data_IF_059748706831
#
_entry.id   IF_059748706831
#
_cell.length_a   1.000
_cell.length_b   1.000
_cell.length_c   1.000
_cell.angle_alpha   90.00
_cell.angle_beta   90.00
_cell.angle_gamma   90.00
#
_symmetry.space_group_name_H-M   'P 1'
#
loop_
_entity.id
_entity.type
_entity.pdbx_description
1 polymer ?
#
# COMPACT_ATOMS: atom_id res chain seq x y z
N UNK A 1 18.54 5.77 -4.61
CA UNK A 1 18.26 4.67 -5.70
C UNK A 1 16.89 4.67 -6.39
N UNK A 2 17.55 4.63 -8.07
CA UNK A 2 16.65 4.45 -8.63
C UNK A 2 15.52 3.57 -8.73
N UNK A 3 14.54 3.99 -9.22
CA UNK A 3 13.65 2.47 -9.31
C UNK A 3 14.46 0.92 -10.08
N UNK A 4 14.22 0.42 -9.19
CA UNK A 4 15.02 -1.02 -9.78
C UNK A 4 13.92 -1.21 -11.04
N UNK A 5 14.05 -0.89 -12.22
CA UNK A 5 13.49 -1.42 -13.51
C UNK A 5 13.47 -2.76 -14.23
N UNK A 6 14.41 -3.92 -13.24
CA UNK A 6 14.19 -5.47 -13.29
C UNK A 6 12.94 -6.01 -13.02
N UNK A 7 12.58 -5.29 -11.70
CA UNK A 7 11.59 -6.14 -11.21
C UNK A 7 10.25 -5.68 -12.47
N UNK A 8 10.06 -6.46 -13.03
CA UNK A 8 8.37 -6.40 -13.81
C UNK A 8 7.32 -6.75 -13.15
N UNK A 9 7.06 -7.14 -12.27
CA UNK A 9 6.20 -7.59 -11.49
C UNK A 9 5.85 -6.42 -10.95
N UNK A 10 6.54 -5.64 -10.22
CA UNK A 10 6.42 -4.61 -9.26
C UNK A 10 6.20 -3.36 -10.60
N UNK A 11 6.53 -3.29 -11.53
CA UNK A 11 6.17 -2.29 -12.34
C UNK A 11 5.00 -2.22 -13.20
N UNK A 12 4.73 -3.74 -13.35
CA UNK A 12 3.23 -3.74 -13.80
C UNK A 12 1.94 -3.70 -12.84
N UNK A 13 2.31 -3.89 -11.88
CA UNK A 13 1.54 -3.27 -10.53
C UNK A 13 1.51 -1.98 -10.12
N UNK A 14 2.27 -1.17 -10.00
CA UNK A 14 2.52 0.37 -10.86
C UNK A 14 1.51 1.05 -11.99
N UNK A 15 1.70 0.42 -12.75
CA UNK A 15 0.59 0.80 -13.88
C UNK A 15 -0.53 0.42 -13.71
N UNK A 16 -0.94 -0.61 -13.20
CA UNK A 16 -2.51 -0.80 -13.09
C UNK A 16 -3.43 0.80 -12.40
N UNK A 17 -2.60 1.21 -11.42
CA UNK A 17 -2.92 2.12 -10.58
C UNK A 17 -2.41 4.02 -11.10
N UNK A 18 -1.20 4.12 -12.03
CA UNK A 18 -0.18 5.12 -12.38
C UNK A 18 -0.17 5.35 -13.75
N UNK A 19 -0.05 6.76 -13.90
CA UNK A 19 0.74 6.47 -15.39
C UNK A 19 1.74 6.97 -15.25
N UNK A 20 2.71 7.52 -14.20
CA UNK A 20 3.93 7.61 -13.74
C UNK A 20 4.46 6.61 -12.99
N UNK A 21 5.75 5.97 -13.34
CA UNK A 21 6.45 5.14 -12.06
C UNK A 21 7.12 6.12 -10.77
N UNK A 22 6.83 5.43 -9.52
CA UNK A 22 7.63 6.11 -8.67
C UNK A 22 8.97 6.14 -8.84
N UNK A 23 9.45 7.34 -7.92
CA UNK A 23 11.59 7.45 -8.53
C UNK A 23 12.36 6.51 -7.53
N UNK A 24 11.66 5.58 -6.61
CA UNK A 24 11.86 4.21 -6.10
C UNK A 24 10.80 3.57 -5.08
N UNK A 25 10.92 2.30 -4.31
CA UNK A 25 10.18 2.30 -3.57
C UNK A 25 10.57 1.30 -2.33
N UNK A 26 9.68 0.88 -1.35
CA UNK A 26 10.47 -0.17 -0.52
C UNK A 26 9.12 -1.72 -0.20
N UNK A 27 9.31 -2.91 0.03
CA UNK A 27 8.56 -3.59 0.60
C UNK A 27 8.50 -3.78 1.72
N UNK A 28 7.30 -4.04 2.66
CA UNK A 28 7.49 -4.28 4.08
C UNK A 28 6.21 -5.44 3.99
N UNK A 29 6.79 -6.70 4.69
CA UNK A 29 6.06 -7.73 4.55
C UNK A 29 5.35 -8.15 5.79
N UNK A 30 4.04 -7.87 6.50
CA UNK A 30 3.28 -7.71 7.06
C UNK A 30 2.42 -8.99 7.68
N UNK A 31 2.83 -10.32 6.69
CA UNK A 31 2.48 -11.45 6.83
C UNK A 31 2.43 -11.77 8.35
N UNK A 32 1.53 -12.74 8.65
CA UNK A 32 1.35 -13.51 10.20
C UNK A 32 1.21 -14.73 9.96
N UNK A 33 1.06 -15.15 9.28
CA UNK A 33 1.00 -16.98 9.09
C UNK A 33 1.52 -17.04 7.48
N UNK A 34 1.23 -18.66 7.08
CA UNK A 34 1.65 -18.67 5.14
C UNK A 34 0.16 -18.86 4.49
N UNK A 35 -1.13 -18.68 5.28
CA UNK A 35 -2.31 -18.52 4.71
C UNK A 35 -2.45 -16.95 4.99
N UNK A 36 -1.76 -16.47 5.72
CA UNK A 36 -1.94 -14.61 5.57
C UNK A 36 -0.48 -13.63 5.07
N UNK A 37 -0.94 -13.93 3.81
CA UNK A 37 0.74 -13.29 3.04
C UNK A 37 -0.48 -11.94 2.75
N UNK A 38 0.63 -10.66 3.25
CA UNK A 38 0.37 -9.79 3.31
C UNK A 38 1.92 -9.00 3.18
N UNK A 39 1.82 -7.81 1.80
CA UNK A 39 3.07 -6.83 1.97
C UNK A 39 2.59 -5.80 1.70
N UNK A 40 3.28 -4.59 1.76
CA UNK A 40 3.51 -3.24 1.39
C UNK A 40 4.08 -2.63 0.54
N UNK A 41 3.89 -2.48 -0.90
CA UNK A 41 4.77 -1.72 -1.54
C UNK A 41 4.50 0.11 -1.09
N UNK A 42 5.88 0.51 -0.44
CA UNK A 42 5.51 2.09 -0.12
C UNK A 42 6.53 2.43 -0.92
N UNK A 43 6.33 3.69 -1.72
CA UNK A 43 6.50 4.24 -2.87
C UNK A 43 6.48 5.69 -3.13
N UNK A 44 7.42 6.81 -2.93
CA UNK A 44 7.61 8.15 -3.32
C UNK A 44 7.71 8.48 -4.52
N UNK A 45 7.03 9.57 -5.32
CA UNK A 45 6.89 10.20 -6.43
C UNK A 45 7.59 11.20 -6.21
N UNK A 46 8.19 12.08 -7.52
CA UNK A 46 8.71 12.88 -7.80
C UNK A 46 8.30 14.24 -7.31
N UNK A 47 6.86 13.82 -7.57
CA UNK A 47 5.72 15.55 -7.17
C UNK A 47 5.43 15.53 -5.85
N UNK A 48 5.70 15.31 -4.56
CA UNK A 48 6.19 14.76 -3.63
C UNK A 48 4.60 13.80 -2.83
N UNK A 49 4.37 13.33 -2.97
CA UNK A 49 3.55 11.92 -3.22
C UNK A 49 3.84 11.27 -2.83
N UNK A 50 3.11 10.27 -2.12
CA UNK A 50 3.45 8.85 -1.67
C UNK A 50 2.47 7.67 -1.42
N UNK A 51 2.52 6.84 -2.09
CA UNK A 51 1.28 5.45 -1.88
C UNK A 51 2.12 4.71 -1.29
N UNK A 52 0.73 3.61 -0.71
CA UNK A 52 0.81 1.93 -0.32
C UNK A 52 0.39 1.64 -1.41
N UNK A 53 0.98 0.75 -1.87
CA UNK A 53 0.09 -0.61 -2.83
C UNK A 53 0.52 -1.40 -1.66
N UNK A 54 -0.86 -2.40 -1.57
CA UNK A 54 -1.25 -3.04 -0.60
C UNK A 54 -1.46 -4.74 -1.16
N UNK A 55 -1.08 -5.49 -0.65
CA UNK A 55 -0.88 -6.80 -1.74
C UNK A 55 -1.28 -7.81 -0.91
N UNK A 56 -2.22 -8.92 -0.45
CA UNK A 56 -2.76 -9.97 -0.03
C UNK A 56 -3.28 -10.96 -0.59
N UNK A 57 -2.92 -11.82 -0.04
CA UNK A 57 -3.24 -13.54 -0.70
C UNK A 57 -3.57 -13.90 1.07
N UNK A 58 -4.78 -13.78 1.22
CA UNK A 58 -5.64 -14.40 2.13
C UNK A 58 -7.26 -14.35 2.38
N UNK A 59 -7.90 -15.29 3.09
CA UNK A 59 -9.62 -15.23 2.75
C UNK A 59 -10.36 -13.95 3.77
N UNK A 60 -9.93 -12.85 3.82
CA UNK A 60 -10.36 -11.90 4.52
C UNK A 60 -10.26 -10.68 3.90
N UNK A 61 -9.48 -10.72 2.70
CA UNK A 61 -9.25 -9.56 1.58
C UNK A 61 -9.05 -9.81 0.30
N UNK A 62 -10.86 -9.13 -0.05
CA UNK A 62 -11.02 -9.75 -1.65
C UNK A 62 -12.07 -8.02 -2.06
N UNK A 63 -11.96 -7.93 -3.14
CA UNK A 63 -12.63 -6.63 -3.90
C UNK A 63 -13.59 -6.02 -3.17
N UNK A 64 -14.90 -6.72 -3.05
CA UNK A 64 -16.28 -6.00 -2.43
C UNK A 64 -15.86 -5.65 -1.04
N UNK A 65 -14.84 -6.17 0.09
CA UNK A 65 -14.47 -5.69 1.52
C UNK A 65 -13.84 -4.62 1.28
N UNK A 66 -12.99 -4.48 0.38
CA UNK A 66 -11.91 -3.38 -0.04
C UNK A 66 -12.81 -2.26 -0.89
N UNK A 67 -13.54 -2.40 -1.38
CA UNK A 67 -14.77 -1.46 -1.94
C UNK A 67 -15.61 -0.74 -0.42
N UNK A 68 -15.85 -1.88 0.28
CA UNK A 68 -16.62 -1.49 1.73
C UNK A 68 -15.93 -0.78 2.03
N UNK A 69 -14.51 -0.66 2.57
CA UNK A 69 -13.70 0.09 3.50
C UNK A 69 -13.19 1.23 2.65
N UNK A 70 -13.13 1.23 1.21
CA UNK A 70 -13.18 2.90 0.39
C UNK A 70 -14.03 3.32 0.88
N UNK A 71 -15.26 2.78 0.88
CA UNK A 71 -16.76 3.87 1.21
C UNK A 71 -16.69 4.41 2.59
N UNK A 72 -16.53 3.63 3.79
CA UNK A 72 -15.66 4.00 4.79
C UNK A 72 -15.14 4.90 5.02
N UNK A 73 -14.03 4.97 4.46
CA UNK A 73 -13.24 5.83 4.70
C UNK A 73 -13.05 7.06 4.29
N UNK A 74 -14.20 7.17 2.76
CA UNK A 74 -14.72 8.58 2.32
C UNK A 74 -15.99 8.82 3.59
N UNK A 75 -16.20 8.48 4.45
CA UNK A 75 -17.63 8.71 5.10
C UNK A 75 -16.91 9.28 6.31
N UNK A 76 -16.09 8.75 6.95
CA UNK A 76 -15.03 9.43 8.34
C UNK A 76 -14.53 10.17 7.62
N UNK A 77 -13.59 10.53 6.69
CA UNK A 77 -13.34 11.85 6.13
C UNK A 77 -14.08 13.04 6.04
N UNK A 78 -15.57 12.61 5.36
CA UNK A 78 -16.84 13.44 5.41
C UNK A 78 -17.22 14.11 6.77
N UNK A 79 -16.97 13.35 7.97
CA UNK A 79 -17.12 13.35 9.14
C UNK A 79 -16.16 14.09 9.79
N UNK A 80 -14.47 14.81 9.12
CA UNK A 80 -13.76 15.26 9.42
C UNK A 80 -12.52 14.09 10.83
N UNK A 81 -13.09 13.09 10.40
CA UNK A 81 -11.77 12.06 10.89
C UNK A 81 -11.03 11.58 9.78
N UNK A 82 -9.43 11.56 10.46
CA UNK A 82 -8.29 11.21 9.17
C UNK A 82 -8.78 9.83 9.26
N UNK A 83 -8.78 9.38 7.70
CA UNK A 83 -8.73 8.01 7.49
C UNK A 83 -7.73 7.90 6.10
N UNK A 84 -7.07 7.34 5.86
CA UNK A 84 -5.99 7.03 4.17
C UNK A 84 -7.15 6.96 3.24
N UNK A 85 -7.18 7.49 1.96
CA UNK A 85 -7.84 6.92 1.15
C UNK A 85 -7.69 5.79 0.53
N UNK A 86 -8.49 4.80 -0.07
CA UNK A 86 -7.95 4.26 -0.71
C UNK A 86 -8.41 4.19 -2.12
N UNK A 87 -7.87 3.84 -3.24
CA UNK A 87 -7.65 4.14 -5.15
C UNK A 87 -7.88 2.67 -5.52
N UNK A 88 -8.72 2.39 -6.43
CA UNK A 88 -8.99 1.43 -7.07
C UNK A 88 -8.11 1.42 -8.34
N UNK A 89 -8.19 0.74 -9.08
CA UNK A 89 -7.20 0.60 -10.35
C UNK A 89 -7.70 1.88 -11.19
N UNK A 90 -7.04 1.85 -12.45
CA UNK A 90 -7.78 2.79 -13.48
C UNK A 90 -8.71 2.55 -14.06
N UNK A 91 -9.19 1.29 -13.97
CA UNK A 91 -10.28 0.43 -14.71
C UNK A 91 -11.60 0.56 -13.41
N UNK A 92 -11.10 1.03 -12.44
CA UNK A 92 -12.27 1.71 -11.02
C UNK A 92 -12.39 -0.39 -10.27
N UNK A 93 -11.29 -1.02 -10.56
CA UNK A 93 -11.79 -2.35 -9.70
C UNK A 93 -10.32 -2.79 -8.69
N UNK A 94 -10.52 -3.52 -8.21
CA UNK A 94 -9.34 -4.18 -6.92
C UNK A 94 -9.16 -5.38 -7.59
N UNK A 95 -7.80 -5.33 -8.39
CA UNK A 95 -7.38 -6.77 -9.72
C UNK A 95 -6.66 -7.70 -8.71
N UNK A 96 -6.64 -8.74 -8.97
CA UNK A 96 -5.84 -10.30 -8.58
C UNK A 96 -4.42 -9.92 -9.36
N UNK A 97 -3.42 -10.10 -9.27
CA UNK A 97 -2.19 -10.02 -9.36
C UNK A 97 -1.26 -11.03 -9.23
N UNK A 98 -0.25 -11.57 -10.08
CA UNK A 98 1.01 -12.56 -9.71
C UNK A 98 1.90 -12.18 -9.44
N UNK A 99 2.48 -12.43 -7.98
CA UNK A 99 3.03 -11.59 -7.28
C UNK A 99 4.33 -12.48 -6.23
N UNK A 100 4.96 -12.74 -6.55
CA UNK A 100 6.17 -13.58 -5.79
C UNK A 100 5.55 -15.50 -5.96
N UNK A 101 5.04 -15.13 -6.62
CA UNK A 101 4.64 -16.59 -6.84
C UNK A 101 3.00 -17.18 -5.99
N UNK A 102 2.33 -15.69 -5.99
CA UNK A 102 1.20 -15.82 -4.66
C UNK A 102 0.19 -14.88 -6.38
N UNK A 103 -1.01 -15.47 -5.83
CA UNK A 103 -2.03 -14.02 -6.15
C UNK A 103 -2.83 -13.50 -5.31
N UNK A 104 -2.48 -12.38 -5.57
CA UNK A 104 -2.61 -11.16 -4.36
C UNK A 104 -3.38 -10.55 -5.21
N UNK A 105 -5.22 -9.84 -4.00
CA UNK A 105 -5.90 -8.89 -4.51
C UNK A 105 -4.72 -7.30 -4.16
N UNK A 106 -5.14 -6.77 -5.21
CA UNK A 106 -4.11 -5.15 -4.48
C UNK A 106 -5.39 -3.92 -4.91
N UNK A 107 -4.60 -3.12 -4.12
CA UNK A 107 -5.28 -1.47 -4.34
C UNK A 107 -4.20 -0.45 -3.44
N UNK A 108 -4.35 0.62 -3.82
CA UNK A 108 -3.50 1.57 -3.02
C UNK A 108 -4.01 2.28 -2.24
N UNK A 109 -3.19 2.99 -1.37
CA UNK A 109 -3.78 3.97 0.20
C UNK A 109 -2.62 5.02 -0.14
N UNK A 110 -3.45 6.12 0.05
CA UNK A 110 -2.10 7.49 0.77
C UNK A 110 -1.57 7.00 1.12
N UNK A 111 -0.23 7.37 1.26
CA UNK A 111 0.48 7.47 2.60
C UNK A 111 0.43 8.13 3.71
N UNK A 112 0.37 7.71 4.91
CA UNK A 112 -0.31 8.12 6.40
C UNK A 112 0.60 9.31 6.58
N UNK A 113 -0.37 10.14 6.95
CA UNK A 113 -0.04 11.91 7.01
C UNK A 113 0.70 11.88 8.41
N UNK A 114 0.11 10.97 9.02
CA UNK A 114 0.50 11.23 10.42
C UNK A 114 1.16 10.42 10.86
N UNK A 115 2.94 10.49 11.06
CA UNK A 115 3.58 9.98 12.38
C UNK A 115 3.39 8.75 13.15
N UNK A 116 3.21 7.47 13.41
CA UNK A 116 3.02 6.72 14.80
C UNK A 116 4.16 7.38 15.78
N UNK A 117 3.65 6.99 17.34
CA UNK A 117 4.44 7.78 18.41
C UNK A 117 5.98 7.14 17.88
N UNK A 118 5.74 5.82 17.56
CA UNK A 118 7.36 4.86 17.55
C UNK A 118 7.99 5.53 16.41
N UNK A 119 7.37 6.43 15.67
CA UNK A 119 8.83 6.83 14.47
C UNK A 119 8.79 8.82 15.16
N UNK A 120 8.52 9.27 16.03
CA UNK A 120 8.49 10.51 16.70
C UNK A 120 9.68 10.31 17.82
N UNK A 121 9.89 9.04 18.47
CA UNK A 121 10.68 8.73 19.36
C UNK A 121 11.72 7.98 18.84
N UNK A 122 12.14 7.34 17.75
CA UNK A 122 13.12 5.79 16.97
C UNK A 122 14.43 6.54 17.30
N UNK A 123 15.04 7.66 17.18
CA UNK A 123 16.32 8.22 17.20
C UNK A 123 16.87 8.08 18.76
N UNK A 124 16.05 8.40 19.94
CA UNK A 124 16.63 8.12 21.46
C UNK A 124 16.60 7.17 22.27
N UNK A 125 16.56 6.31 21.70
CA UNK A 125 15.54 5.15 22.48
C UNK A 125 16.52 3.60 22.26
N UNK A 126 17.58 3.91 21.49
CA UNK A 126 18.91 2.91 21.76
C UNK A 126 20.12 2.79 22.37
N UNK A 127 20.21 4.10 22.87
CA UNK A 127 21.76 3.97 23.92
C UNK A 127 21.23 3.33 25.21
N UNK A 128 19.98 3.30 25.79
CA UNK A 128 19.97 3.14 27.49
C UNK A 128 19.13 2.18 27.54
N UNK A 129 19.23 1.10 27.60
CA UNK A 129 19.52 -0.08 28.67
C UNK A 129 20.55 -1.41 28.36
#
# INVERSE_FOLDING_TARGET
MNIDLENKEVICIFQLFFDKLPYQYKTKNTSRSDTDFREAIIAPWRSGEKYVIKLSENDFTFPEKIETWKRCAEEYRKLGYYCPMIFPSKQGDFPTVAYKGRNCVVYVEEFCKYTVVEDRFGADIKDKI
#
